data_IF_553366041383
#
_entry.id   IF_553366041383
#
_cell.length_a   1.000
_cell.length_b   1.000
_cell.length_c   1.000
_cell.angle_alpha   90.00
_cell.angle_beta   90.00
_cell.angle_gamma   90.00
#
_symmetry.space_group_name_H-M   'P 1'
#
loop_
_entity.id
_entity.type
_entity.pdbx_description
1 polymer ?
#
# COMPACT_ATOMS: atom_id res chain seq x y z
N UNK A 1 1.58 31.74 -23.43
CA UNK A 1 1.03 30.62 -23.49
C UNK A 1 1.97 29.32 -22.84
N UNK A 2 1.84 29.06 -21.76
CA UNK A 2 2.88 27.74 -21.19
C UNK A 2 1.57 26.77 -21.28
N UNK A 3 1.60 25.46 -21.85
CA UNK A 3 1.17 24.58 -21.67
C UNK A 3 2.02 24.03 -20.58
N UNK A 4 0.75 24.03 -19.55
CA UNK A 4 1.00 23.40 -18.04
C UNK A 4 0.78 21.34 -18.82
N UNK A 5 1.57 20.80 -19.03
CA UNK A 5 1.88 19.17 -19.38
C UNK A 5 1.54 19.09 -17.81
N UNK A 6 0.32 18.44 -17.71
CA UNK A 6 -0.48 17.92 -16.78
C UNK A 6 0.19 16.48 -17.21
N UNK A 7 0.85 16.21 -15.95
CA UNK A 7 1.85 15.02 -15.79
C UNK A 7 0.61 13.97 -15.59
N UNK A 8 0.83 12.80 -16.35
CA UNK A 8 -0.20 11.52 -15.98
C UNK A 8 -0.24 11.04 -14.55
N UNK A 9 -1.34 10.95 -14.06
CA UNK A 9 -1.26 10.46 -12.39
C UNK A 9 -0.42 9.07 -12.58
N UNK A 10 -0.02 8.90 -11.58
CA UNK A 10 0.53 7.47 -11.34
C UNK A 10 -0.22 6.08 -10.98
N UNK A 11 -1.36 6.72 -10.81
CA UNK A 11 -2.97 5.82 -10.61
C UNK A 11 -4.34 6.86 -11.13
N UNK A 12 -4.61 6.14 -11.85
CA UNK A 12 -6.18 6.37 -12.18
C UNK A 12 -7.39 5.69 -11.85
N UNK A 13 -8.60 5.73 -10.85
CA UNK A 13 -9.46 5.45 -11.08
C UNK A 13 -10.42 5.95 -11.24
N UNK A 14 -11.39 5.11 -12.20
CA UNK A 14 -12.74 5.36 -12.83
C UNK A 14 -13.92 4.89 -12.90
N UNK A 15 -14.69 5.20 -11.68
CA UNK A 15 -15.99 4.47 -11.55
C UNK A 15 -15.85 3.40 -11.59
N UNK A 16 -15.02 2.23 -10.57
CA UNK A 16 -14.62 1.47 -9.93
C UNK A 16 -16.14 0.75 -8.83
N UNK A 17 -16.43 -0.68 -9.33
CA UNK A 17 -17.41 -1.23 -8.63
C UNK A 17 -17.15 -2.32 -8.04
N UNK A 18 -17.46 -3.14 -7.18
CA UNK A 18 -16.57 -4.51 -6.77
C UNK A 18 -18.26 -4.93 -5.93
N UNK A 19 -18.88 -6.12 -6.29
CA UNK A 19 -19.35 -7.39 -6.04
C UNK A 19 -18.61 -8.76 -5.89
N UNK A 20 -19.50 -9.11 -4.59
CA UNK A 20 -19.41 -10.74 -4.26
C UNK A 20 -20.31 -11.39 -4.12
N UNK A 21 -20.95 -12.11 -5.06
CA UNK A 21 -22.54 -12.20 -5.42
C UNK A 21 -23.10 -11.29 -5.41
N UNK A 22 -23.96 -10.74 -4.69
CA UNK A 22 -25.24 -9.72 -4.43
C UNK A 22 -24.91 -8.74 -3.65
N UNK A 23 -23.57 -9.15 -2.85
CA UNK A 23 -22.78 -8.33 -1.98
C UNK A 23 -21.88 -6.89 -2.50
N UNK A 24 -23.34 -5.73 -2.86
CA UNK A 24 -21.85 -4.78 -3.72
C UNK A 24 -21.25 -3.97 -2.55
N UNK A 25 -20.27 -4.34 -2.73
CA UNK A 25 -18.83 -3.40 -1.76
C UNK A 25 -17.99 -2.76 -1.86
N UNK A 26 -18.13 -2.06 -3.30
CA UNK A 26 -17.08 -1.14 -3.69
C UNK A 26 -18.58 -0.52 -4.86
N UNK A 27 -18.72 0.49 -4.70
CA UNK A 27 -20.12 0.83 -5.38
C UNK A 27 -20.07 1.86 -6.53
N UNK A 28 -19.05 2.77 -6.38
CA UNK A 28 -18.37 3.97 -7.77
C UNK A 28 -16.84 4.75 -6.74
N UNK A 29 -16.04 3.91 -7.05
CA UNK A 29 -15.04 4.74 -6.60
C UNK A 29 -14.13 5.70 -7.96
N UNK A 30 -14.26 6.82 -7.63
CA UNK A 30 -13.20 7.69 -8.59
C UNK A 30 -11.91 8.38 -7.44
N UNK A 31 -10.88 7.65 -8.09
CA UNK A 31 -9.43 8.24 -7.50
C UNK A 31 -8.45 8.46 -8.20
N UNK A 32 -7.65 9.34 -7.78
CA UNK A 32 -6.71 10.06 -8.64
C UNK A 32 -5.12 10.26 -7.69
N UNK A 33 -4.06 9.15 -7.69
CA UNK A 33 -3.12 9.43 -7.10
C UNK A 33 -1.69 10.15 -7.90
N UNK A 34 -1.10 10.95 -7.51
CA UNK A 34 0.02 11.44 -8.59
C UNK A 34 1.18 10.59 -7.64
N UNK A 35 2.66 10.97 -8.61
CA UNK A 35 3.99 10.51 -8.59
C UNK A 35 4.20 11.08 -7.38
N UNK A 36 5.19 10.46 -6.19
CA UNK A 36 5.39 10.41 -4.87
C UNK A 36 4.32 11.17 -3.45
N UNK A 37 2.95 11.07 -4.43
CA UNK A 37 2.13 11.05 -3.13
C UNK A 37 1.78 10.38 -2.32
N UNK A 38 1.40 10.28 -1.15
CA UNK A 38 0.87 9.47 0.14
C UNK A 38 -0.55 9.90 0.36
N UNK A 39 -1.13 8.49 0.20
CA UNK A 39 -2.66 8.55 0.17
C UNK A 39 -2.99 7.79 1.27
N UNK A 40 -3.53 8.55 2.52
CA UNK A 40 -3.95 7.30 3.79
C UNK A 40 -5.50 6.93 3.34
N UNK A 41 -6.12 5.69 3.55
CA UNK A 41 -7.10 5.75 3.52
C UNK A 41 -7.77 4.96 4.93
N UNK A 42 -8.75 5.73 5.10
CA UNK A 42 -9.51 5.10 6.73
C UNK A 42 -10.99 4.94 6.66
N UNK A 43 -11.70 4.58 7.53
CA UNK A 43 -12.69 4.40 7.96
C UNK A 43 -13.09 2.89 8.88
N UNK A 44 -14.41 2.91 8.86
CA UNK A 44 -14.76 1.51 9.77
C UNK A 44 -14.55 0.36 9.05
N UNK A 45 -14.47 -0.62 9.64
CA UNK A 45 -14.65 -2.29 8.87
C UNK A 45 -15.60 -2.23 8.17
N UNK A 46 -14.75 -3.03 7.03
CA UNK A 46 -15.75 -3.41 6.21
C UNK A 46 -16.42 -2.29 5.57
N UNK A 47 -15.85 -1.33 4.93
CA UNK A 47 -16.56 0.05 3.99
C UNK A 47 -15.87 -0.58 2.62
N UNK A 48 -15.30 -1.31 2.48
CA UNK A 48 -13.77 -1.54 1.44
C UNK A 48 -12.72 -0.98 1.04
N UNK A 49 -12.37 -0.28 2.11
CA UNK A 49 -11.11 0.12 1.76
C UNK A 49 -9.99 -1.37 0.65
N UNK A 50 -9.69 -1.80 2.05
CA UNK A 50 -8.43 -3.96 1.12
C UNK A 50 -9.39 -4.05 0.36
N UNK A 51 -10.58 -4.03 -0.64
CA UNK A 51 -11.06 -4.25 -1.56
C UNK A 51 -10.51 -3.50 -2.54
N UNK A 52 -10.48 -2.26 -2.36
CA UNK A 52 -10.14 -1.38 -3.05
C UNK A 52 -8.76 -1.40 -3.59
N UNK A 53 -8.15 -1.19 -2.36
CA UNK A 53 -6.52 -1.52 -2.49
C UNK A 53 -6.29 -2.59 -3.37
N UNK A 54 -6.84 -3.83 -3.06
CA UNK A 54 -6.37 -4.53 -3.79
C UNK A 54 -7.35 -5.23 -5.40
N UNK A 55 -8.17 -4.33 -5.67
CA UNK A 55 -8.03 -3.67 -6.95
C UNK A 55 -7.30 -3.00 -8.25
N UNK A 56 -6.55 -2.33 -7.28
CA UNK A 56 -5.37 -1.61 -7.65
C UNK A 56 -4.08 -1.75 -8.04
N UNK A 57 -4.10 -3.50 -7.94
CA UNK A 57 -3.76 -4.69 -8.47
C UNK A 57 -3.91 -5.60 -9.21
N UNK A 58 -5.19 -5.78 -9.40
CA UNK A 58 -6.15 -6.62 -9.58
C UNK A 58 -5.81 -8.07 -9.03
N UNK A 59 -5.65 -8.25 -7.80
CA UNK A 59 -5.69 -9.26 -7.03
C UNK A 59 -7.08 -9.40 -6.81
N UNK A 60 -8.03 -8.57 -7.01
CA UNK A 60 -9.51 -8.53 -7.07
C UNK A 60 -10.11 -8.01 -8.08
N UNK A 61 -10.83 -8.71 -8.88
CA UNK A 61 -11.34 -8.90 -10.58
C UNK A 61 -12.65 -7.43 -10.17
N UNK A 62 -12.64 -6.24 -10.87
CA UNK A 62 -13.39 -5.38 -10.96
C UNK A 62 -14.97 -6.04 -11.64
N UNK A 63 -16.32 -5.19 -11.07
CA UNK A 63 -17.09 -5.41 -12.26
C UNK A 63 -18.17 -4.32 -12.67
N UNK A 64 -16.61 -3.41 -12.69
CA UNK A 64 -17.40 -2.41 -13.58
C UNK A 64 -16.22 -1.17 -12.76
N UNK A 65 -16.44 -0.36 -14.20
CA UNK A 65 -15.08 0.94 -14.02
C UNK A 65 -13.98 0.55 -14.97
N UNK A 66 -12.84 1.34 -14.33
CA UNK A 66 -11.58 1.23 -15.11
C UNK A 66 -10.26 1.79 -13.87
N UNK A 67 -9.24 0.65 -14.18
CA UNK A 67 -8.02 1.10 -13.48
C UNK A 67 -6.75 1.57 -13.92
N UNK A 68 -6.09 2.78 -13.88
CA UNK A 68 -5.03 2.90 -14.67
C UNK A 68 -3.78 2.57 -14.08
N UNK A 69 -2.51 2.07 -14.21
CA UNK A 69 -1.37 2.30 -13.85
C UNK A 69 -0.44 3.19 -15.12
N UNK A 70 0.22 3.61 -14.56
CA UNK A 70 1.55 4.19 -15.32
C UNK A 70 0.49 4.43 -16.79
N UNK A 71 -0.68 5.24 -16.93
CA UNK A 71 -1.71 5.45 -18.18
C UNK A 71 -1.62 3.88 -18.56
N UNK A 72 -1.32 2.50 -18.03
CA UNK A 72 -1.53 1.68 -18.45
C UNK A 72 -3.19 1.07 -17.89
N UNK A 73 -4.07 0.67 -18.48
CA UNK A 73 -5.61 0.10 -18.33
C UNK A 73 -5.50 -1.76 -17.88
N UNK A 74 -5.23 -1.50 -16.40
CA UNK A 74 -5.08 -2.96 -15.58
C UNK A 74 -5.78 -3.54 -15.99
N UNK A 75 -7.22 -3.43 -15.99
CA UNK A 75 -8.48 -3.74 -16.39
C UNK A 75 -9.11 -4.33 -17.03
N UNK A 76 -7.61 -3.92 -18.98
CA UNK A 76 -7.97 -4.72 -20.09
C UNK A 76 -7.38 -6.21 -20.15
N UNK A 77 -8.18 -7.28 -20.12
CA UNK A 77 -7.94 -8.49 -20.42
C UNK A 77 -6.44 -9.04 -20.91
N UNK A 78 -6.45 -8.16 -22.19
CA UNK A 78 -5.65 -8.37 -23.13
C UNK A 78 -4.13 -7.66 -22.21
N UNK A 79 -3.71 -7.02 -21.36
CA UNK A 79 -2.84 -6.55 -20.48
C UNK A 79 -2.40 -7.96 -19.69
N UNK A 80 -0.97 -7.97 -19.78
CA UNK A 80 0.09 -7.99 -18.88
C UNK A 80 0.21 -8.03 -17.64
N UNK A 81 -1.05 -9.08 -16.67
CA UNK A 81 -0.98 -8.21 -15.18
C UNK A 81 0.06 -8.82 -14.58
N UNK A 82 0.65 -9.68 -14.78
CA UNK A 82 2.07 -10.07 -14.07
C UNK A 82 3.39 -9.31 -14.36
N UNK A 83 2.84 -8.40 -15.66
CA UNK A 83 4.20 -7.82 -15.47
C UNK A 83 3.99 -6.19 -15.18
N UNK A 84 2.62 -5.61 -14.91
CA UNK A 84 2.03 -4.49 -14.44
C UNK A 84 2.88 -4.66 -12.78
N UNK A 85 1.89 -6.01 -12.36
CA UNK A 85 2.84 -6.09 -10.25
C UNK A 85 4.13 -6.05 -10.24
N UNK A 86 5.26 -6.35 -11.37
CA UNK A 86 6.19 -6.29 -10.88
C UNK A 86 6.55 -4.71 -10.68
N UNK A 87 5.58 -3.44 -10.59
CA UNK A 87 5.59 -1.94 -10.52
C UNK A 87 5.20 -1.89 -9.29
N UNK A 88 4.37 -2.63 -8.77
CA UNK A 88 3.18 -2.54 -7.85
C UNK A 88 3.46 -3.20 -6.82
N UNK A 89 3.91 -3.07 -5.45
CA UNK A 89 4.33 -3.69 -4.13
C UNK A 89 3.15 -3.26 -3.75
N UNK A 90 3.37 -4.67 -3.12
CA UNK A 90 2.47 -4.49 -1.97
C UNK A 90 2.55 -5.70 -0.22
N UNK A 91 2.16 -4.60 0.34
CA UNK A 91 2.42 -5.25 1.89
C UNK A 91 1.19 -5.01 2.43
N UNK A 92 0.88 -6.59 2.95
CA UNK A 92 -0.31 -7.27 3.54
C UNK A 92 -0.31 -7.25 5.19
N UNK A 93 -1.65 -6.91 5.53
CA UNK A 93 -1.78 -7.67 7.25
C UNK A 93 -0.82 -8.59 7.87
N UNK A 94 -0.66 -9.53 6.78
CA UNK A 94 -0.56 -10.87 7.44
C UNK A 94 1.27 -10.83 6.62
N UNK A 95 2.15 -11.25 7.35
CA UNK A 95 3.06 -10.68 6.57
C UNK A 95 3.79 -11.58 5.40
N UNK A 96 3.25 -12.77 5.34
CA UNK A 96 3.16 -13.71 3.59
C UNK A 96 4.15 -14.02 3.46
N UNK A 97 5.48 -14.06 4.05
CA UNK A 97 6.87 -14.16 3.86
C UNK A 97 6.89 -15.88 3.82
N UNK A 98 7.59 -16.61 2.85
CA UNK A 98 8.01 -18.11 2.79
C UNK A 98 8.59 -18.66 4.27
N UNK A 99 7.95 -19.11 4.81
CA UNK A 99 8.41 -19.98 6.12
C UNK A 99 9.45 -20.96 5.64
N UNK A 100 9.55 -21.76 4.53
CA UNK A 100 10.67 -22.56 4.08
C UNK A 100 11.66 -22.08 3.26
N UNK A 101 11.90 -20.30 3.47
CA UNK A 101 13.36 -20.08 3.16
C UNK A 101 13.72 -18.81 3.93
N UNK A 102 15.26 -18.66 4.03
CA UNK A 102 15.67 -17.60 4.70
C UNK A 102 15.38 -16.17 4.27
N UNK A 103 15.30 -15.32 5.20
CA UNK A 103 14.55 -13.71 5.12
C UNK A 103 15.80 -13.26 3.58
N UNK A 104 16.83 -13.66 3.62
CA UNK A 104 17.74 -13.00 1.94
C UNK A 104 16.76 -13.59 0.76
N UNK A 105 16.34 -15.04 1.06
CA UNK A 105 16.09 -15.66 -0.13
C UNK A 105 14.44 -15.12 -0.58
N UNK A 106 13.67 -14.85 0.81
CA UNK A 106 12.71 -14.22 0.37
C UNK A 106 12.73 -12.61 0.05
N UNK A 107 13.48 -12.16 -0.02
CA UNK A 107 14.05 -11.01 -0.60
C UNK A 107 14.44 -10.70 -2.42
N UNK A 108 15.47 -12.00 -2.17
CA UNK A 108 16.00 -12.29 -3.57
C UNK A 108 15.08 -13.29 -5.15
N UNK A 109 14.30 -13.70 -4.00
CA UNK A 109 13.43 -14.55 -4.73
C UNK A 109 12.91 -14.15 -6.13
N UNK A 110 12.07 -13.05 -6.55
CA UNK A 110 11.53 -12.16 -7.01
C UNK A 110 12.46 -11.21 -7.85
N UNK A 111 13.38 -10.84 -7.78
CA UNK A 111 14.17 -10.14 -8.16
C UNK A 111 15.42 -11.20 -9.48
N UNK A 112 15.27 -12.36 -8.89
CA UNK A 112 15.83 -12.98 -9.42
C UNK A 112 15.40 -14.09 -10.70
N UNK A 113 14.24 -14.54 -10.60
CA UNK A 113 13.42 -14.78 -11.16
C UNK A 113 12.82 -13.63 -12.28
N UNK A 114 12.15 -12.89 -11.77
CA UNK A 114 11.48 -11.98 -12.58
C UNK A 114 11.91 -10.91 -13.31
N UNK A 115 12.94 -10.34 -12.46
CA UNK A 115 14.04 -9.24 -13.31
C UNK A 115 15.60 -9.78 -13.90
N UNK A 116 15.44 -11.23 -13.95
CA UNK A 116 16.89 -11.76 -13.97
C UNK A 116 18.35 -10.97 -13.59
N UNK A 117 17.80 -10.67 -12.35
CA UNK A 117 19.57 -10.33 -11.10
C UNK A 117 20.28 -11.73 -10.86
N UNK A 118 21.35 -11.57 -11.19
CA UNK A 118 22.33 -12.93 -10.88
C UNK A 118 21.83 -12.77 -9.71
N UNK A 119 22.50 -13.81 -8.90
CA UNK A 119 22.91 -14.44 -7.74
C UNK A 119 23.94 -13.14 -6.63
N UNK A 120 24.72 -12.75 -7.07
CA UNK A 120 25.46 -11.46 -6.46
C UNK A 120 24.74 -10.24 -6.55
N UNK A 121 24.11 -9.72 -7.62
CA UNK A 121 23.25 -7.99 -7.45
C UNK A 121 22.23 -8.64 -7.06
N UNK A 122 21.41 -9.82 -6.41
CA UNK A 122 20.14 -9.86 -5.90
C UNK A 122 20.35 -9.50 -4.49
N UNK A 123 21.24 -10.57 -3.72
CA UNK A 123 21.75 -10.29 -2.55
C UNK A 123 22.61 -9.23 -2.24
N UNK A 124 23.14 -8.55 -2.96
CA UNK A 124 23.58 -7.34 -2.34
C UNK A 124 22.55 -6.13 -2.34
N UNK A 125 21.35 -6.15 -3.14
CA UNK A 125 20.21 -5.69 -3.23
C UNK A 125 19.29 -5.85 -1.86
N UNK A 126 19.25 -6.85 -1.52
CA UNK A 126 18.53 -7.25 -0.67
C UNK A 126 19.36 -7.15 1.06
N UNK A 127 20.64 -6.55 1.17
CA UNK A 127 21.44 -6.75 2.42
C UNK A 127 21.37 -5.34 2.37
N UNK A 128 21.59 -4.76 1.25
CA UNK A 128 20.94 -2.95 1.50
C UNK A 128 19.63 -3.01 2.09
N UNK A 129 18.57 -3.36 1.33
CA UNK A 129 17.33 -3.01 2.22
C UNK A 129 16.94 -3.75 2.91
N UNK A 130 17.78 -4.85 3.59
CA UNK A 130 17.26 -5.25 4.89
C UNK A 130 18.16 -4.37 6.02
N UNK A 131 19.35 -3.42 5.82
CA UNK A 131 20.11 -2.40 6.32
C UNK A 131 18.95 -1.42 6.61
N UNK A 132 18.82 -0.83 5.87
CA UNK A 132 17.49 0.15 5.49
C UNK A 132 16.30 -0.19 6.55
N UNK A 133 15.95 -0.99 6.55
CA UNK A 133 15.04 -1.73 7.93
C UNK A 133 15.44 -1.89 8.83
N UNK A 134 16.53 -1.96 9.03
CA UNK A 134 17.36 -2.04 10.60
C UNK A 134 17.40 -3.54 11.02
N UNK A 135 17.34 -4.79 9.76
CA UNK A 135 17.76 -6.45 10.08
C UNK A 135 18.79 -6.81 8.83
N UNK A 136 19.77 -6.33 9.03
CA UNK A 136 21.05 -6.70 8.27
C UNK A 136 21.54 -8.31 9.15
N UNK A 137 21.40 -8.07 10.50
CA UNK A 137 22.03 -9.45 11.05
C UNK A 137 20.65 -10.24 11.10
N UNK A 138 19.73 -10.13 10.27
CA UNK A 138 18.92 -11.56 10.05
C UNK A 138 18.39 -12.36 8.88
N UNK A 139 19.53 -11.92 8.15
CA UNK A 139 19.32 -12.15 6.71
C UNK A 139 19.62 -13.63 6.45
N UNK A 140 19.81 -14.54 7.40
CA UNK A 140 20.47 -15.88 7.41
C UNK A 140 19.07 -16.86 8.32
N UNK A 141 18.44 -16.24 8.75
CA UNK A 141 17.45 -16.64 9.74
C UNK A 141 16.25 -16.78 8.78
N UNK A 142 15.37 -17.83 9.31
CA UNK A 142 14.15 -18.32 9.24
C UNK A 142 13.15 -17.11 9.70
N UNK A 143 12.14 -17.34 9.01
CA UNK A 143 11.31 -15.89 9.49
C UNK A 143 10.08 -16.06 10.78
N UNK A 144 9.74 -17.60 10.71
CA UNK A 144 9.35 -18.17 12.30
C UNK A 144 10.28 -17.84 13.48
N UNK A 145 11.78 -17.29 13.09
CA UNK A 145 12.30 -16.52 14.39
C UNK A 145 11.96 -15.25 15.02
N UNK A 146 11.61 -14.61 14.19
CA UNK A 146 11.64 -12.95 13.61
C UNK A 146 10.28 -12.82 14.50
N UNK A 147 10.30 -11.48 15.52
CA UNK A 147 8.88 -11.12 15.98
C UNK A 147 7.98 -10.36 14.73
N UNK A 148 6.70 -9.93 14.95
CA UNK A 148 5.60 -9.56 14.56
C UNK A 148 6.32 -8.26 13.29
N UNK A 149 6.66 -7.36 14.15
CA UNK A 149 7.40 -5.87 13.44
C UNK A 149 8.52 -6.25 13.13
N UNK A 150 9.57 -7.28 13.23
CA UNK A 150 10.42 -7.53 12.01
C UNK A 150 10.20 -8.51 10.50
N UNK A 151 9.07 -9.63 10.81
CA UNK A 151 8.12 -10.02 10.12
C UNK A 151 7.98 -8.56 8.97
N UNK A 152 7.20 -8.06 9.24
CA UNK A 152 6.53 -6.74 8.84
C UNK A 152 7.74 -6.24 8.04
N UNK A 153 8.89 -5.78 8.23
CA UNK A 153 9.73 -4.73 8.00
C UNK A 153 10.58 -5.85 6.71
N UNK A 154 10.75 -7.04 7.38
CA UNK A 154 11.14 -7.85 5.97
C UNK A 154 10.09 -7.90 5.04
N UNK A 155 8.78 -7.80 4.80
CA UNK A 155 8.05 -8.02 4.26
C UNK A 155 7.81 -6.73 3.12
N UNK A 156 8.60 -5.27 3.90
CA UNK A 156 8.17 -3.90 3.15
C UNK A 156 9.86 -4.20 2.06
N UNK A 157 10.64 -4.59 2.99
CA UNK A 157 12.46 -5.09 2.07
C UNK A 157 11.71 -6.06 0.72
N UNK A 158 11.31 -6.64 0.83
CA UNK A 158 10.99 -7.68 -0.10
C UNK A 158 9.92 -7.27 -1.52
N UNK A 159 8.87 -5.96 -0.72
CA UNK A 159 8.70 -5.38 -1.90
C UNK A 159 9.26 -4.62 -2.32
N UNK A 160 10.29 -3.61 -2.25
CA UNK A 160 10.88 -2.73 -2.26
C UNK A 160 11.73 -3.25 -3.16
N UNK A 161 12.24 -4.33 -2.81
CA UNK A 161 13.43 -5.10 -4.26
C UNK A 161 13.00 -5.43 -5.48
N UNK A 162 11.71 -5.04 -5.74
CA UNK A 162 11.08 -5.64 -6.88
C UNK A 162 11.43 -3.67 -7.36
N UNK A 163 12.02 -2.75 -6.62
CA UNK A 163 11.89 -1.38 -7.59
C UNK A 163 10.09 -0.80 -7.95
N UNK A 164 9.40 -0.77 -6.91
CA UNK A 164 8.21 -0.32 -7.77
C UNK A 164 8.05 0.71 -7.53
N UNK A 165 7.45 1.38 -8.75
CA UNK A 165 6.74 2.75 -8.92
C UNK A 165 5.83 2.81 -7.70
N UNK A 166 4.87 2.00 -7.22
CA UNK A 166 3.78 2.26 -6.37
C UNK A 166 3.96 1.16 -4.90
N UNK A 167 3.38 1.97 -3.92
CA UNK A 167 3.82 0.79 -2.81
C UNK A 167 2.37 0.84 -1.87
N UNK A 168 1.60 -0.45 -2.36
CA UNK A 168 -0.03 -0.63 -1.31
C UNK A 168 0.22 -1.21 -0.28
N UNK A 169 -0.34 -0.40 1.20
CA UNK A 169 0.19 -0.99 2.36
C UNK A 169 -1.33 -1.57 2.66
N UNK A 170 -1.66 -2.88 2.99
CA UNK A 170 -3.35 -3.39 3.78
C UNK A 170 -2.97 -3.37 4.86
N UNK A 171 -3.19 -2.69 5.90
CA UNK A 171 -3.21 -2.11 7.30
C UNK A 171 -1.90 -3.02 8.08
N UNK A 172 -0.88 -2.73 7.35
CA UNK A 172 0.32 -2.69 7.99
C UNK A 172 0.57 -3.26 9.53
N UNK A 173 0.01 -2.92 10.21
CA UNK A 173 0.47 -2.79 11.66
C UNK A 173 -0.80 -3.33 12.19
N UNK A 174 -1.98 -3.46 11.57
CA UNK A 174 -2.66 -4.31 12.73
C UNK A 174 -2.80 -5.95 13.15
N UNK A 175 -1.52 -6.29 12.59
CA UNK A 175 -1.25 -7.74 13.49
C UNK A 175 -0.28 -7.87 14.20
N UNK A 176 0.17 -6.37 14.81
CA UNK A 176 1.50 -6.48 15.49
C UNK A 176 0.92 -5.95 16.85
N UNK A 177 2.00 -6.53 17.85
CA UNK A 177 1.66 -5.71 19.23
C UNK A 177 2.39 -4.29 19.54
N UNK A 178 1.25 -3.61 20.24
CA UNK A 178 1.86 -2.05 20.32
C UNK A 178 2.91 -1.95 20.06
N UNK A 179 3.82 -2.67 21.02
CA UNK A 179 5.10 -2.28 21.17
C UNK A 179 6.04 -2.05 19.86
N UNK A 180 5.44 -3.20 18.81
CA UNK A 180 6.00 -3.09 17.86
C UNK A 180 5.82 -2.37 16.13
N UNK A 181 4.68 -1.54 16.48
CA UNK A 181 3.66 -1.03 15.31
C UNK A 181 4.72 0.55 15.53
N UNK A 182 5.36 1.28 16.09
CA UNK A 182 6.06 2.11 15.61
C UNK A 182 7.88 1.83 15.25
N UNK A 183 8.60 1.00 14.98
CA UNK A 183 9.32 0.08 14.38
C UNK A 183 8.91 0.60 12.93
N UNK A 184 7.60 0.04 12.48
CA UNK A 184 7.15 -0.39 11.33
C UNK A 184 6.61 0.98 10.60
N UNK A 185 6.50 2.03 11.53
CA UNK A 185 5.33 3.30 11.09
C UNK A 185 6.73 3.79 10.59
N UNK A 186 7.99 3.74 11.51
CA UNK A 186 9.81 5.19 11.12
C UNK A 186 9.74 4.29 9.86
N UNK A 187 10.02 3.06 9.03
CA UNK A 187 10.44 2.99 8.01
C UNK A 187 9.02 3.08 7.23
N UNK A 188 7.86 3.31 7.37
CA UNK A 188 7.18 3.89 6.42
C UNK A 188 7.22 5.44 6.07
N UNK A 189 7.29 5.87 7.27
CA UNK A 189 7.77 7.73 7.39
C UNK A 189 9.17 7.77 6.31
N UNK A 190 10.23 6.86 6.64
CA UNK A 190 11.27 6.85 5.76
C UNK A 190 10.64 6.61 4.18
N UNK A 191 10.38 5.87 4.05
CA UNK A 191 10.33 5.22 2.51
C UNK A 191 9.24 7.07 1.69
N UNK A 192 8.07 7.41 2.52
CA UNK A 192 7.33 8.82 2.46
C UNK A 192 8.30 10.45 2.46
N UNK A 193 9.79 10.26 2.98
CA UNK A 193 10.28 11.46 2.94
C UNK A 193 11.29 11.17 1.42
N UNK A 194 11.58 9.70 1.55
CA UNK A 194 12.16 9.44 -0.09
C UNK A 194 11.50 9.58 -1.30
N UNK A 195 10.18 10.09 -0.94
CA UNK A 195 9.45 10.30 -2.34
C UNK A 195 8.58 8.98 -2.98
N UNK A 196 8.51 8.16 -2.24
CA UNK A 196 7.31 6.73 -2.84
C UNK A 196 6.27 7.01 -3.11
N UNK A 197 5.77 6.53 -3.96
CA UNK A 197 4.06 6.59 -4.14
C UNK A 197 3.92 5.69 -3.57
N UNK A 198 2.78 6.36 -1.88
CA UNK A 198 2.29 5.07 -1.59
C UNK A 198 0.35 5.63 -1.23
N UNK A 199 -0.43 4.22 -1.09
CA UNK A 199 -1.52 3.83 -1.16
C UNK A 199 -1.89 3.14 0.33
N UNK A 200 -2.01 3.65 1.68
CA UNK A 200 -2.03 3.14 3.00
C UNK A 200 -2.77 3.43 3.64
N UNK A 201 -3.75 1.99 3.56
CA UNK A 201 -4.97 1.63 4.45
C UNK A 201 -4.78 1.55 5.98
N UNK A 202 -5.23 1.87 6.78
CA UNK A 202 -4.44 1.98 8.33
C UNK A 202 -5.62 2.47 9.35
N UNK A 203 -5.63 1.86 10.55
CA UNK A 203 -5.84 2.35 11.68
C UNK A 203 -5.11 3.44 12.19
N UNK A 204 -3.60 3.61 12.21
CA UNK A 204 -2.88 4.51 12.66
C UNK A 204 -3.00 6.31 12.41
N UNK A 205 -4.20 6.79 12.89
CA UNK A 205 -4.58 8.31 12.74
C UNK A 205 -3.13 9.25 12.65
N UNK A 206 -2.23 8.71 14.01
CA UNK A 206 -1.61 9.77 14.08
C UNK A 206 -0.46 9.63 13.06
N UNK A 207 -0.03 8.51 12.38
CA UNK A 207 0.85 8.34 10.87
C UNK A 207 0.24 8.71 10.01
N UNK A 208 -1.50 8.52 10.22
CA UNK A 208 -1.97 9.23 8.86
C UNK A 208 -2.04 10.64 8.84
N UNK A 209 -1.92 11.61 9.88
CA UNK A 209 -1.83 13.21 10.08
C UNK A 209 -0.41 13.31 10.11
N UNK A 210 0.37 13.13 10.18
CA UNK A 210 1.77 12.97 10.29
C UNK A 210 2.50 13.14 8.39
N UNK A 211 2.27 12.07 8.02
CA UNK A 211 2.91 11.83 6.83
C UNK A 211 2.12 11.62 5.74
N UNK A 212 0.71 11.82 5.65
CA UNK A 212 -0.24 11.49 4.38
C UNK A 212 -0.29 12.74 3.57
N UNK A 213 0.26 13.36 2.07
CA UNK A 213 -0.59 14.30 1.66
C UNK A 213 -1.95 14.30 1.77
N UNK A 214 -2.68 13.64 1.50
CA UNK A 214 -4.15 13.74 1.69
C UNK A 214 -4.59 11.97 2.40
N UNK A 215 -5.86 12.23 2.74
CA UNK A 215 -6.59 11.58 3.54
C UNK A 215 -8.13 10.90 2.91
N UNK A 216 -8.44 9.81 3.01
CA UNK A 216 -9.80 9.90 2.17
C UNK A 216 -10.11 8.99 3.17
N UNK A 217 -11.61 9.32 3.25
CA UNK A 217 -12.71 8.29 4.36
C UNK A 217 -13.70 7.62 3.63
N UNK A 218 -13.72 6.57 3.49
CA UNK A 218 -14.18 5.37 3.23
C UNK A 218 -15.54 4.93 4.12
N UNK A 219 -16.94 4.88 3.23
CA UNK A 219 -17.90 3.97 4.58
C UNK A 219 -18.72 3.90 3.46
N UNK A 220 -19.18 2.77 3.67
CA UNK A 220 -20.63 1.96 2.86
C UNK A 220 -20.14 1.60 1.43
N UNK A 221 -19.07 1.80 1.07
CA UNK A 221 -18.64 0.99 -0.03
C UNK A 221 -18.10 2.54 -1.03
N UNK A 222 -18.41 3.68 -0.76
CA UNK A 222 -18.10 4.93 -1.23
C UNK A 222 -16.46 5.79 -0.48
N UNK A 223 -16.07 6.97 -1.04
CA UNK A 223 -15.54 7.87 -0.92
C UNK A 223 -16.42 9.06 -0.16
N UNK A 224 -16.16 8.72 0.98
CA UNK A 224 -17.19 9.82 1.47
C UNK A 224 -16.63 11.27 1.52
N UNK A 225 -15.66 11.19 1.86
CA UNK A 225 -14.62 12.69 1.79
C UNK A 225 -13.14 12.62 1.69
N UNK A 226 -12.79 13.51 1.52
CA UNK A 226 -11.19 13.50 1.31
C UNK A 226 -10.60 14.64 1.27
N UNK A 227 -9.19 15.09 1.71
CA UNK A 227 -9.22 16.43 1.90
C UNK A 227 -7.35 16.34 2.95
N UNK A 228 -6.56 17.25 2.83
CA UNK A 228 -5.03 17.11 3.32
C UNK A 228 -5.53 16.51 4.86
N UNK A 229 -4.62 15.92 5.50
CA UNK A 229 -4.43 15.59 7.34
C UNK A 229 -5.32 17.03 7.97
N UNK A 230 -4.88 17.88 8.12
CA UNK A 230 -5.29 19.00 8.91
C UNK A 230 -6.64 19.04 8.75
N UNK A 231 -7.03 19.24 8.02
CA UNK A 231 -8.30 19.79 7.78
C UNK A 231 -9.47 18.79 8.12
N UNK A 232 -8.92 17.19 7.10
CA UNK A 232 -9.90 16.14 7.37
C UNK A 232 -10.21 15.79 9.07
N UNK A 233 -8.82 15.50 10.17
CA UNK A 233 -8.93 15.40 11.05
C UNK A 233 -9.78 16.90 12.02
N UNK A 234 -9.40 18.30 11.56
CA UNK A 234 -9.67 18.92 12.84
C UNK A 234 -11.06 19.48 12.56
N UNK A 235 -11.11 19.58 11.06
CA UNK A 235 -12.44 20.23 10.61
C UNK A 235 -13.24 19.46 9.50
N UNK A 236 -13.80 18.37 9.30
CA UNK A 236 -14.10 17.45 9.18
C UNK A 236 -15.57 17.81 7.79
N UNK A 237 -15.83 18.08 7.31
CA UNK A 237 -17.44 18.62 6.39
C UNK A 237 -18.18 17.94 6.56
N UNK A 238 -18.25 16.53 6.59
CA UNK A 238 -19.27 15.15 6.65
C UNK A 238 -19.55 14.82 7.96
N UNK A 239 -20.75 14.40 8.25
CA UNK A 239 -21.22 14.04 9.30
C UNK A 239 -20.81 12.49 9.83
N UNK A 240 -20.82 11.80 8.75
CA UNK A 240 -20.29 10.12 8.55
C UNK A 240 -18.36 10.22 9.39
N UNK A 241 -17.84 11.31 8.68
CA UNK A 241 -16.28 11.27 8.91
C UNK A 241 -16.11 12.16 10.50
N UNK A 242 -16.84 13.26 10.63
CA UNK A 242 -16.87 13.57 12.53
C UNK A 242 -17.58 12.19 12.99
N UNK A 243 -18.63 11.44 12.73
CA UNK A 243 -18.77 10.06 13.78
C UNK A 243 -17.95 9.34 14.16
N UNK A 244 -17.55 9.37 12.96
CA UNK A 244 -16.06 8.41 12.95
C UNK A 244 -15.18 8.61 13.85
N UNK A 245 -14.10 9.97 13.38
CA UNK A 245 -13.28 10.17 13.93
C UNK A 245 -13.49 10.55 15.46
N UNK A 246 -14.69 11.17 16.08
CA UNK A 246 -14.90 11.02 17.64
C UNK A 246 -15.11 9.70 18.14
N UNK A 247 -14.79 8.79 17.24
CA UNK A 247 -14.84 7.18 18.06
C UNK A 247 -13.41 6.68 18.52
N UNK A 248 -12.74 7.14 17.11
CA UNK A 248 -11.11 6.56 17.14
C UNK A 248 -10.27 7.64 17.58
N UNK A 249 -10.69 8.67 18.14
CA UNK A 249 -9.45 10.18 18.50
C UNK A 249 -9.91 10.06 19.68
N UNK A 250 -11.13 9.18 20.45
CA UNK A 250 -11.44 9.80 21.80
C UNK A 250 -11.85 8.52 22.71
#
# INVERSE_FOLDING_TARGET
MTELSQEMPKVLVRGLKKQYGDNVVLKSIDLTINQGEVVCVIGPSGSGKSTMLRCLNRMEEINGGKVFVDGVDITDPKEDINKIRQNIGMVFQHFNLFPHLSVLDNITLAPMELKGLSKVEAESLALYLLESVGLADKAHVAPNSLSGGQKQRVAIARALAMQPDVLLFDEPTSALDPEMVGDVLDVMKKLAEDGMTMIVVTHEMGFAREVADRVIFMDGGFIVEENVPEELFSHPSHERTQSFLNKVLH
#
